data_IF_848222311745
#
_entry.id   IF_848222311745
#
_cell.length_a   1.000
_cell.length_b   1.000
_cell.length_c   1.000
_cell.angle_alpha   90.00
_cell.angle_beta   90.00
_cell.angle_gamma   90.00
#
_symmetry.space_group_name_H-M   'P 1'
#
loop_
_entity.id
_entity.type
_entity.pdbx_description
1 polymer ?
#
# COMPACT_ATOMS: atom_id res chain seq x y z
N UNK A 1 -13.84 -1.32 -14.35
CA UNK A 1 -12.59 -0.98 -14.49
C UNK A 1 -11.38 -2.15 -15.62
N UNK A 2 -10.81 -1.04 -16.07
CA UNK A 2 -10.03 -1.26 -17.65
C UNK A 2 -8.77 -2.50 -16.71
N UNK A 3 -9.00 -3.74 -17.37
CA UNK A 3 -8.06 -4.51 -17.44
C UNK A 3 -7.58 -5.17 -18.40
N UNK A 4 -6.82 -5.16 -19.23
CA UNK A 4 -6.40 -5.57 -20.39
C UNK A 4 -5.42 -6.89 -20.70
N UNK A 5 -5.62 -7.06 -19.73
CA UNK A 5 -4.76 -8.31 -19.38
C UNK A 5 -3.30 -8.91 -19.82
N UNK A 6 -2.80 -7.20 -20.14
CA UNK A 6 -1.29 -7.07 -20.06
C UNK A 6 -0.64 -6.73 -19.42
N UNK A 7 0.80 -7.44 -19.03
CA UNK A 7 2.18 -7.64 -18.52
C UNK A 7 2.39 -6.51 -18.50
N UNK A 8 3.26 -5.79 -17.61
CA UNK A 8 3.76 -4.64 -17.77
C UNK A 8 5.23 -5.32 -16.88
N UNK A 9 6.46 -4.84 -17.84
CA UNK A 9 7.63 -5.02 -16.96
C UNK A 9 7.99 -3.51 -15.90
N UNK A 10 8.84 -3.38 -14.94
CA UNK A 10 9.67 -2.27 -14.41
C UNK A 10 10.25 -2.51 -12.97
N UNK A 11 10.54 -1.63 -12.56
CA UNK A 11 11.26 -2.03 -10.99
C UNK A 11 11.06 -1.61 -10.13
N UNK A 12 11.75 -1.30 -9.14
CA UNK A 12 11.21 -0.27 -7.44
C UNK A 12 12.17 0.56 -7.53
N UNK A 13 11.72 2.05 -7.69
CA UNK A 13 12.65 3.18 -7.84
C UNK A 13 12.48 3.75 -6.40
N UNK A 14 12.17 3.53 -5.56
CA UNK A 14 11.97 4.02 -4.00
C UNK A 14 10.94 3.05 -3.43
N UNK A 15 11.96 2.99 -2.08
CA UNK A 15 10.96 3.01 -0.62
C UNK A 15 11.16 3.45 -0.01
N UNK A 16 10.14 4.24 0.52
CA UNK A 16 9.69 5.16 1.63
C UNK A 16 10.38 5.01 3.27
N UNK A 17 11.02 6.00 3.57
CA UNK A 17 12.00 5.54 4.78
C UNK A 17 10.79 5.85 6.03
N UNK A 18 10.22 7.17 5.59
CA UNK A 18 9.44 7.71 6.48
C UNK A 18 8.28 6.94 6.80
N UNK A 19 7.94 6.23 7.81
CA UNK A 19 6.07 5.82 8.10
C UNK A 19 5.49 5.74 9.75
N UNK A 20 4.22 6.96 9.13
CA UNK A 20 3.82 7.02 10.04
C UNK A 20 3.05 6.48 10.87
N UNK A 21 3.06 5.58 12.05
CA UNK A 21 2.04 4.61 12.49
C UNK A 21 0.86 5.23 12.53
N UNK A 22 -0.27 4.69 11.94
CA UNK A 22 -1.63 5.08 12.09
C UNK A 22 -2.42 4.46 13.13
N UNK A 23 -1.88 4.12 14.16
CA UNK A 23 -1.98 2.76 14.80
C UNK A 23 -2.24 3.42 16.45
N UNK A 24 -1.42 4.56 16.73
CA UNK A 24 -1.00 5.33 17.79
C UNK A 24 -2.69 6.52 17.94
N UNK A 25 -3.28 5.36 18.60
CA UNK A 25 -4.20 6.32 19.75
C UNK A 25 -3.88 6.72 20.76
N UNK A 26 -3.60 8.20 20.84
CA UNK A 26 -3.06 9.03 21.61
C UNK A 26 -4.13 9.35 22.49
N UNK A 27 -4.39 8.28 23.82
CA UNK A 27 -5.74 8.52 24.53
C UNK A 27 -5.12 9.07 26.02
N UNK A 28 -5.12 10.23 26.40
CA UNK A 28 -5.17 10.95 27.34
C UNK A 28 -6.43 10.94 28.42
N UNK A 29 -7.25 9.69 28.83
CA UNK A 29 -8.26 9.88 29.60
C UNK A 29 -8.10 9.33 30.96
N UNK A 30 -8.29 9.88 32.35
CA UNK A 30 -8.37 9.40 33.63
C UNK A 30 -9.37 9.17 34.00
N UNK A 31 -9.98 8.20 33.31
CA UNK A 31 -11.52 7.72 33.68
C UNK A 31 -11.04 6.23 33.28
N UNK A 32 -11.38 5.18 34.69
CA UNK A 32 -11.43 3.73 34.06
C UNK A 32 -12.75 3.35 33.10
N UNK A 33 -12.01 2.52 31.81
CA UNK A 33 -13.05 2.08 30.31
C UNK A 33 -12.92 0.84 30.84
N UNK A 34 -13.94 0.05 31.28
CA UNK A 34 -13.72 -1.33 31.15
C UNK A 34 -14.53 -2.28 29.88
N UNK A 35 -13.31 -1.89 28.69
CA UNK A 35 -14.12 -2.42 27.23
C UNK A 35 -13.46 -3.93 27.61
N UNK A 36 -14.96 -4.46 26.96
CA UNK A 36 -13.92 -6.59 26.13
C UNK A 36 -13.19 -5.96 25.50
N UNK A 37 -12.15 -7.05 26.33
CA UNK A 37 -11.19 -7.42 25.48
C UNK A 37 -11.10 -8.17 23.66
N UNK A 38 -11.05 -7.57 22.45
CA UNK A 38 -10.83 -8.00 21.36
C UNK A 38 -9.76 -6.95 20.98
N UNK A 39 -8.59 -6.68 21.22
CA UNK A 39 -7.47 -5.79 20.82
C UNK A 39 -6.56 -6.38 19.79
N UNK A 40 -6.68 -7.96 19.67
CA UNK A 40 -5.25 -8.10 19.43
C UNK A 40 -4.83 -8.05 17.11
N UNK A 41 -6.05 -7.73 16.84
CA UNK A 41 -5.40 -6.94 15.49
C UNK A 41 -4.73 -5.97 14.98
N UNK A 42 -3.53 -6.43 14.97
CA UNK A 42 -2.62 -5.35 14.24
C UNK A 42 -2.25 -5.00 13.09
N UNK A 43 -2.91 -4.86 12.21
CA UNK A 43 -2.27 -4.48 10.46
C UNK A 43 -0.81 -4.60 10.58
N UNK A 44 -0.49 -5.10 10.01
CA UNK A 44 0.76 -4.74 8.89
C UNK A 44 1.38 -3.37 8.60
N UNK A 45 2.12 -2.73 9.56
CA UNK A 45 2.88 -1.58 9.21
C UNK A 45 3.25 -1.31 7.25
N UNK A 46 2.57 -0.91 6.71
CA UNK A 46 2.66 -1.05 5.19
C UNK A 46 3.57 0.35 4.58
N UNK A 47 4.28 -0.10 3.74
CA UNK A 47 5.74 0.68 3.60
C UNK A 47 5.15 1.06 1.81
N UNK A 48 5.33 2.43 2.39
CA UNK A 48 5.15 3.10 0.69
C UNK A 48 6.40 3.03 -0.53
N UNK A 49 5.86 2.34 -1.21
CA UNK A 49 7.35 1.54 -2.26
C UNK A 49 6.40 2.61 -3.79
N UNK A 50 7.38 2.94 -4.64
CA UNK A 50 7.35 3.88 -5.92
C UNK A 50 8.08 2.62 -7.13
N UNK A 51 7.22 2.63 -7.56
CA UNK A 51 7.59 1.26 -9.00
C UNK A 51 7.28 2.45 -9.79
N UNK A 52 8.39 2.11 -11.10
CA UNK A 52 8.37 2.89 -12.25
C UNK A 52 8.39 1.31 -13.76
N UNK A 53 7.89 1.77 -14.41
CA UNK A 53 7.60 0.83 -15.52
C UNK A 53 8.69 1.33 -16.42
N UNK A 54 9.45 0.25 -17.00
CA UNK A 54 10.73 0.15 -17.83
C UNK A 54 10.30 0.69 -19.14
N UNK A 55 9.08 0.23 -19.65
CA UNK A 55 8.67 0.75 -21.20
C UNK A 55 6.90 0.21 -21.11
N UNK A 56 6.29 1.33 -22.30
CA UNK A 56 4.74 1.25 -21.95
C UNK A 56 4.30 1.27 -23.25
N UNK A 57 4.14 -0.31 -23.77
CA UNK A 57 3.31 -0.40 -25.32
C UNK A 57 2.60 1.04 -25.63
N UNK A 58 2.59 1.11 -26.79
CA UNK A 58 1.83 2.43 -27.63
C UNK A 58 0.08 2.31 -27.12
N UNK A 59 0.15 0.79 -27.40
CA UNK A 59 -1.55 0.53 -27.55
C UNK A 59 -2.04 0.07 -26.12
N UNK A 60 -1.41 0.50 -24.68
CA UNK A 60 -1.08 0.69 -23.36
C UNK A 60 -1.67 1.96 -22.98
N UNK A 61 -2.73 2.29 -22.65
CA UNK A 61 -3.49 3.28 -22.10
C UNK A 61 -3.22 3.24 -20.37
N UNK A 62 -2.47 4.35 -19.75
CA UNK A 62 -2.34 4.33 -18.15
C UNK A 62 -3.16 5.71 -17.82
N UNK A 63 -4.27 5.04 -16.87
CA UNK A 63 -5.02 5.68 -16.80
C UNK A 63 -4.79 6.51 -14.89
N UNK A 64 -4.63 7.44 -14.53
CA UNK A 64 -4.36 7.85 -13.13
C UNK A 64 -5.43 7.50 -11.78
N UNK A 65 -5.34 6.32 -11.26
CA UNK A 65 -6.27 6.12 -10.10
C UNK A 65 -6.41 4.86 -10.60
N UNK A 66 -5.84 4.14 -11.51
CA UNK A 66 -5.86 2.72 -12.02
C UNK A 66 -5.43 1.66 -11.03
N UNK A 67 -5.53 0.69 -10.31
CA UNK A 67 -5.20 -0.34 -9.44
C UNK A 67 -4.79 -1.74 -10.46
N UNK A 68 -3.48 -2.21 -9.91
CA UNK A 68 -2.84 -3.48 -10.59
C UNK A 68 -2.32 -4.45 -9.41
N UNK A 69 -1.99 -5.47 -9.37
CA UNK A 69 -1.34 -6.06 -8.89
C UNK A 69 0.27 -6.77 -9.78
N UNK A 70 1.16 -6.43 -8.68
CA UNK A 70 2.31 -6.54 -8.77
C UNK A 70 3.00 -7.78 -8.25
N UNK A 71 4.10 -8.63 -8.79
CA UNK A 71 4.59 -9.80 -8.55
C UNK A 71 5.81 -9.12 -8.77
N UNK A 72 6.91 -9.53 -7.43
CA UNK A 72 7.86 -9.43 -7.64
C UNK A 72 9.00 -10.93 -7.33
N UNK A 73 9.97 -11.10 -8.12
CA UNK A 73 10.93 -12.57 -8.25
C UNK A 73 10.49 -13.20 -9.76
N UNK A 74 10.04 -12.97 -10.62
CA UNK A 74 10.10 -13.71 -11.67
C UNK A 74 11.40 -12.90 -12.90
#
# INVERSE_FOLDING_TARGET
>A
LYSDNKTLRGHVSSIGRAIYDQSVESDSSLIPDVKPNVPWVRLAQRVPVRFALDKVPGDVTLVSGTTCSIAVGQ
#
